data_IF_459875516419
#
_entry.id   IF_459875516419
#
_cell.length_a   1.000
_cell.length_b   1.000
_cell.length_c   1.000
_cell.angle_alpha   90.00
_cell.angle_beta   90.00
_cell.angle_gamma   90.00
#
_symmetry.space_group_name_H-M   'P 1'
#
loop_
_entity.id
_entity.type
_entity.pdbx_description
1 polymer ?
#
# COMPACT_ATOMS: atom_id res chain seq x y z
N UNK A 1 94.00 55.25 -24.82
CA UNK A 1 93.48 55.21 -25.73
C UNK A 1 92.10 55.16 -25.49
N UNK A 2 91.05 55.78 -25.55
CA UNK A 2 89.57 55.93 -25.95
C UNK A 2 88.89 55.67 -26.76
N UNK A 3 88.09 54.24 -25.86
CA UNK A 3 87.39 53.83 -27.10
C UNK A 3 86.10 54.19 -26.66
N UNK A 4 85.39 55.69 -27.79
CA UNK A 4 84.09 55.84 -27.44
C UNK A 4 82.96 54.55 -28.18
N UNK A 5 82.55 54.41 -27.69
CA UNK A 5 80.81 53.48 -27.80
C UNK A 5 80.17 53.86 -28.14
N UNK A 6 80.18 54.60 -29.37
CA UNK A 6 78.84 55.47 -29.99
C UNK A 6 77.73 54.42 -30.05
N UNK A 7 76.95 54.98 -29.32
CA UNK A 7 75.95 54.29 -29.09
C UNK A 7 74.83 54.74 -30.28
N UNK A 8 74.51 53.92 -31.54
CA UNK A 8 73.78 54.11 -32.28
C UNK A 8 72.62 54.43 -32.22
N UNK A 9 71.86 55.24 -31.94
CA UNK A 9 70.06 55.82 -31.99
C UNK A 9 69.44 54.97 -32.50
N UNK A 10 69.66 54.15 -33.93
CA UNK A 10 68.84 53.44 -34.07
C UNK A 10 69.03 51.91 -34.06
N UNK A 11 69.91 51.42 -32.99
CA UNK A 11 69.88 50.00 -31.98
C UNK A 11 68.64 50.60 -31.10
N UNK A 12 69.36 51.40 -30.20
CA UNK A 12 68.41 51.82 -29.09
C UNK A 12 66.68 51.86 -29.40
N UNK A 13 66.05 51.92 -30.47
CA UNK A 13 65.08 51.97 -31.14
C UNK A 13 64.76 51.26 -31.35
N UNK A 14 65.39 50.48 -32.27
CA UNK A 14 65.17 48.67 -32.34
C UNK A 14 64.69 48.11 -31.01
N UNK A 15 66.05 48.37 -30.12
CA UNK A 15 65.51 47.75 -28.82
C UNK A 15 64.29 47.63 -28.23
N UNK A 16 64.38 49.13 -28.13
CA UNK A 16 62.68 49.76 -27.43
C UNK A 16 61.52 48.65 -28.54
N UNK A 17 61.66 49.07 -29.52
CA UNK A 17 60.44 48.26 -30.23
C UNK A 17 60.42 46.93 -30.18
N UNK A 18 61.40 45.94 -30.33
CA UNK A 18 61.08 44.53 -29.97
C UNK A 18 60.87 44.13 -28.55
N UNK A 19 61.27 45.12 -27.43
CA UNK A 19 60.58 45.28 -26.06
C UNK A 19 59.26 45.33 -26.25
N UNK A 20 58.50 46.52 -26.76
CA UNK A 20 57.42 46.70 -27.06
C UNK A 20 56.37 45.59 -27.62
N UNK A 21 56.65 45.22 -28.24
CA UNK A 21 56.29 43.94 -29.26
C UNK A 21 56.07 43.20 -28.25
N UNK A 22 57.48 42.68 -27.63
CA UNK A 22 57.35 41.53 -26.47
C UNK A 22 56.14 41.47 -25.80
N UNK A 23 56.59 42.62 -25.17
CA UNK A 23 55.25 43.05 -24.20
C UNK A 23 53.60 43.17 -24.35
N UNK A 24 53.51 43.78 -25.66
CA UNK A 24 52.18 43.19 -26.07
C UNK A 24 51.99 41.87 -26.80
N UNK A 25 52.54 41.12 -26.99
CA UNK A 25 52.22 39.85 -27.36
C UNK A 25 52.17 38.77 -26.40
N UNK A 26 53.05 39.43 -24.95
CA UNK A 26 52.77 38.47 -23.92
C UNK A 26 51.46 39.16 -23.19
N UNK A 27 51.29 39.66 -23.58
CA UNK A 27 49.82 41.06 -22.76
C UNK A 27 49.06 40.06 -23.34
N UNK A 28 48.67 39.90 -25.05
CA UNK A 28 47.67 39.17 -25.69
C UNK A 28 47.88 37.73 -25.60
N UNK A 29 49.14 37.29 -25.13
CA UNK A 29 48.88 36.05 -25.07
C UNK A 29 48.34 35.34 -23.67
N UNK A 30 48.38 35.99 -22.39
CA UNK A 30 47.59 36.22 -21.06
C UNK A 30 46.19 36.56 -21.52
N UNK A 31 45.86 37.54 -22.18
CA UNK A 31 44.67 37.64 -22.22
C UNK A 31 43.51 36.99 -22.77
N UNK A 32 44.49 36.03 -23.92
CA UNK A 32 43.42 34.80 -24.52
C UNK A 32 43.73 33.70 -23.77
N UNK A 33 44.70 33.20 -23.08
CA UNK A 33 45.23 32.14 -22.50
C UNK A 33 43.78 32.34 -21.23
N UNK A 34 43.70 33.59 -20.11
CA UNK A 34 42.37 34.22 -19.53
C UNK A 34 41.27 33.98 -20.05
N UNK A 35 40.87 34.14 -20.98
CA UNK A 35 39.71 34.00 -21.74
C UNK A 35 39.27 32.66 -22.19
N UNK A 36 39.83 31.81 -22.91
CA UNK A 36 40.16 30.04 -22.87
C UNK A 36 39.85 29.25 -21.85
N UNK A 37 40.64 29.38 -20.31
CA UNK A 37 40.63 29.38 -19.49
C UNK A 37 39.33 29.35 -18.74
N UNK A 38 38.51 30.69 -18.96
CA UNK A 38 37.69 31.01 -18.22
C UNK A 38 36.26 30.61 -19.54
N UNK A 39 36.62 30.56 -20.22
CA UNK A 39 35.47 29.69 -21.32
C UNK A 39 35.39 28.29 -21.20
N UNK A 40 36.89 27.51 -20.83
CA UNK A 40 36.24 26.18 -20.59
C UNK A 40 35.96 25.58 -19.16
N UNK A 41 36.23 26.62 -18.28
CA UNK A 41 35.80 26.31 -17.05
C UNK A 41 34.25 26.48 -17.04
N UNK A 42 33.22 27.71 -17.46
CA UNK A 42 32.22 27.86 -17.93
C UNK A 42 31.83 26.68 -18.66
N UNK A 43 31.88 26.32 -19.57
CA UNK A 43 31.50 24.92 -20.70
C UNK A 43 31.40 23.74 -19.85
N UNK A 44 32.63 23.66 -18.96
CA UNK A 44 32.32 22.79 -17.83
C UNK A 44 31.04 22.90 -16.65
N UNK A 45 30.90 23.86 -16.69
CA UNK A 45 30.23 24.25 -15.31
C UNK A 45 28.43 23.91 -16.01
N UNK A 46 27.78 24.22 -16.98
CA UNK A 46 27.06 23.70 -17.97
C UNK A 46 26.92 22.80 -18.28
N UNK A 47 27.59 21.83 -18.88
CA UNK A 47 28.06 20.68 -18.30
C UNK A 47 27.26 19.96 -17.21
N UNK A 48 27.99 20.06 -16.25
CA UNK A 48 27.46 19.71 -15.02
C UNK A 48 25.77 19.79 -14.61
N UNK A 49 25.78 21.27 -14.59
CA UNK A 49 24.10 21.55 -14.30
C UNK A 49 23.53 20.74 -15.81
N UNK A 50 23.53 20.61 -16.67
CA UNK A 50 22.94 19.85 -17.67
C UNK A 50 22.90 18.52 -17.10
N UNK A 51 23.95 17.76 -16.89
CA UNK A 51 24.07 16.02 -15.94
C UNK A 51 22.95 16.13 -15.08
N UNK A 52 23.06 16.92 -14.14
CA UNK A 52 22.22 16.96 -12.77
C UNK A 52 20.94 17.14 -13.31
N UNK A 53 20.51 18.39 -14.21
CA UNK A 53 18.84 18.29 -14.56
C UNK A 53 18.31 17.15 -15.25
N UNK A 54 19.00 16.21 -16.11
CA UNK A 54 19.16 14.99 -16.78
C UNK A 54 18.84 13.69 -15.75
N UNK A 55 19.77 14.07 -14.92
CA UNK A 55 19.30 13.26 -13.79
C UNK A 55 18.08 13.00 -12.96
N UNK A 56 17.49 14.42 -12.85
CA UNK A 56 16.70 14.30 -12.14
C UNK A 56 15.16 14.42 -13.40
N UNK A 57 15.27 14.29 -14.31
CA UNK A 57 14.41 15.01 -14.84
C UNK A 57 14.25 12.85 -15.83
N UNK A 58 14.35 11.86 -15.74
CA UNK A 58 14.73 10.74 -16.00
C UNK A 58 14.74 10.13 -14.88
N UNK A 59 12.74 10.12 -14.66
CA UNK A 59 11.73 9.48 -13.83
C UNK A 59 11.56 8.11 -14.46
N UNK A 60 11.92 7.57 -15.67
CA UNK A 60 12.10 5.80 -15.60
C UNK A 60 13.34 4.98 -15.66
N UNK A 61 14.14 5.61 -15.01
CA UNK A 61 14.88 5.31 -14.28
C UNK A 61 14.96 4.35 -13.13
N UNK A 62 15.34 2.81 -12.72
CA UNK A 62 15.06 2.11 -11.29
C UNK A 62 16.15 2.50 -10.59
N UNK A 63 16.74 3.76 -10.40
CA UNK A 63 17.45 4.05 -9.59
C UNK A 63 16.65 5.31 -9.53
N UNK A 64 16.56 5.84 -7.73
CA UNK A 64 15.81 6.83 -7.36
C UNK A 64 16.18 8.20 -7.74
N UNK A 65 15.96 9.22 -7.82
CA UNK A 65 16.71 10.74 -8.88
C UNK A 65 17.53 11.05 -8.02
N UNK A 66 17.25 11.30 -6.41
CA UNK A 66 18.50 11.25 -5.46
C UNK A 66 19.53 10.76 -5.55
N UNK A 67 19.32 9.50 -5.44
CA UNK A 67 20.99 8.48 -5.36
C UNK A 67 21.69 8.95 -6.56
N UNK A 68 20.75 9.31 -7.90
CA UNK A 68 21.54 9.23 -9.21
C UNK A 68 22.29 10.42 -9.50
N UNK A 69 22.05 11.85 -8.90
CA UNK A 69 22.30 13.21 -8.22
C UNK A 69 23.09 12.95 -7.76
N UNK A 70 23.50 12.30 -6.19
CA UNK A 70 24.49 12.50 -5.49
C UNK A 70 25.27 11.28 -6.05
N UNK A 71 25.48 10.34 -6.64
CA UNK A 71 26.47 9.73 -7.13
C UNK A 71 27.23 10.75 -8.07
N UNK A 72 26.27 11.29 -9.14
CA UNK A 72 26.77 12.80 -10.28
C UNK A 72 27.94 13.83 -8.99
N UNK A 73 27.30 14.34 -8.26
CA UNK A 73 27.83 15.11 -7.67
C UNK A 73 29.35 14.00 -6.60
N UNK A 74 29.27 13.13 -6.12
CA UNK A 74 30.36 12.48 -5.87
C UNK A 74 31.72 12.53 -6.87
N UNK A 75 31.13 11.85 -7.87
CA UNK A 75 31.78 11.61 -8.72
C UNK A 75 32.87 12.95 -9.50
N UNK A 76 31.87 14.13 -9.70
CA UNK A 76 32.57 15.29 -10.44
C UNK A 76 33.09 16.27 -9.17
N UNK A 77 32.78 16.18 -8.07
CA UNK A 77 33.73 16.53 -7.17
C UNK A 77 34.79 15.67 -6.43
N UNK A 78 35.04 14.47 -6.92
CA UNK A 78 36.21 13.65 -6.72
C UNK A 78 35.75 13.35 -5.10
N UNK A 79 34.60 13.35 -4.87
CA UNK A 79 34.44 12.72 -3.29
C UNK A 79 34.34 11.36 -2.85
N UNK A 80 34.44 11.16 -1.13
CA UNK A 80 34.62 9.79 -1.11
C UNK A 80 33.07 9.27 -0.59
N UNK A 81 32.74 10.22 -0.02
CA UNK A 81 31.40 10.56 0.28
C UNK A 81 30.41 11.42 0.05
N UNK A 82 29.28 11.29 -0.28
CA UNK A 82 28.18 12.52 -0.52
C UNK A 82 26.67 12.22 0.45
N UNK A 83 26.25 12.71 1.73
CA UNK A 83 25.39 12.65 2.08
C UNK A 83 23.93 13.65 2.31
N UNK A 84 23.22 13.57 1.68
CA UNK A 84 21.82 14.13 1.90
C UNK A 84 21.13 14.32 3.19
N UNK A 85 21.07 15.62 3.95
CA UNK A 85 20.17 15.81 5.52
C UNK A 85 19.19 16.37 4.91
N UNK A 86 18.50 16.07 5.96
CA UNK A 86 17.07 17.42 5.69
C UNK A 86 17.56 18.18 7.26
N UNK A 87 16.45 19.23 7.11
CA UNK A 87 16.44 20.18 8.32
C UNK A 87 16.13 19.20 9.89
N UNK A 88 15.27 18.22 9.99
CA UNK A 88 15.82 17.36 11.14
C UNK A 88 16.96 16.78 11.18
N UNK A 89 18.30 17.08 10.92
CA UNK A 89 18.99 16.30 10.84
C UNK A 89 19.18 14.55 10.58
N UNK A 90 18.07 13.97 9.59
CA UNK A 90 17.72 13.05 8.68
C UNK A 90 18.07 12.31 7.90
N UNK A 91 19.09 11.74 7.86
CA UNK A 91 19.60 11.33 5.93
C UNK A 91 19.03 10.82 5.55
N UNK A 92 18.42 11.90 3.96
CA UNK A 92 17.92 11.73 3.14
C UNK A 92 18.28 10.25 2.19
N UNK A 93 19.55 10.43 1.78
CA UNK A 93 20.50 9.98 0.51
C UNK A 93 22.04 9.82 0.95
N UNK A 94 22.65 8.83 0.44
CA UNK A 94 24.09 8.80 0.85
C UNK A 94 24.69 7.97 -0.15
N UNK A 95 25.75 8.25 -0.98
CA UNK A 95 26.41 8.40 -1.58
C UNK A 95 27.90 8.05 -1.40
N UNK A 96 28.62 6.59 -1.61
CA UNK A 96 30.00 6.24 -1.46
C UNK A 96 31.01 6.00 -2.44
N UNK A 97 32.29 6.55 -2.90
CA UNK A 97 32.81 6.06 -4.11
C UNK A 97 33.20 4.14 -3.89
N UNK A 98 33.39 3.81 -4.90
CA UNK A 98 33.73 2.23 -5.34
C UNK A 98 34.45 2.31 -4.39
N UNK A 99 36.37 3.35 -4.47
CA UNK A 99 37.31 3.33 -3.83
C UNK A 99 37.12 2.68 -2.06
N UNK A 100 35.99 3.69 -1.41
CA UNK A 100 35.71 3.65 0.19
C UNK A 100 35.15 2.02 0.13
N UNK A 101 33.93 1.54 -0.15
CA UNK A 101 33.51 0.30 -0.61
C UNK A 101 33.93 -0.71 0.13
N UNK A 102 35.19 -0.64 -0.42
CA UNK A 102 35.54 -1.85 0.08
C UNK A 102 36.70 -2.01 0.73
N UNK A 103 36.10 -1.62 1.66
CA UNK A 103 36.48 -1.47 3.87
C UNK A 103 35.32 -2.05 4.92
N UNK A 104 34.13 -2.06 4.04
CA UNK A 104 33.07 -2.38 4.58
C UNK A 104 32.25 -3.50 4.15
N UNK A 105 32.81 -4.42 4.00
CA UNK A 105 31.74 -6.35 3.62
C UNK A 105 31.45 -6.42 5.47
N UNK A 106 30.52 -6.32 5.66
CA UNK A 106 29.34 -6.81 6.92
C UNK A 106 28.12 -7.08 6.37
N UNK A 107 27.42 -8.08 5.68
CA UNK A 107 26.35 -8.18 6.31
C UNK A 107 24.60 -7.46 6.47
N UNK A 108 23.68 -8.02 5.88
CA UNK A 108 22.79 -7.67 6.03
C UNK A 108 21.18 -7.24 5.79
N UNK A 109 20.77 -7.91 4.68
CA UNK A 109 19.36 -7.54 4.16
C UNK A 109 18.28 -6.77 5.51
N UNK A 110 17.58 -5.93 5.72
CA UNK A 110 16.70 -5.54 6.70
C UNK A 110 16.96 -4.33 7.27
N UNK A 111 15.86 -3.51 6.99
CA UNK A 111 15.35 -2.60 7.66
C UNK A 111 16.24 -1.36 7.51
N UNK A 112 15.92 0.01 7.32
CA UNK A 112 16.12 1.01 6.85
C UNK A 112 15.86 1.80 8.37
N UNK A 113 16.53 1.67 9.37
CA UNK A 113 16.75 2.36 10.56
C UNK A 113 17.43 3.52 10.54
N UNK A 114 17.50 4.53 10.14
CA UNK A 114 18.22 5.86 10.16
C UNK A 114 18.78 6.17 11.41
N UNK A 115 19.81 5.71 12.02
CA UNK A 115 20.73 5.98 12.87
C UNK A 115 22.29 6.39 12.20
N UNK A 116 22.59 7.92 12.59
CA UNK A 116 23.61 8.21 12.39
C UNK A 116 24.88 7.50 12.62
N UNK A 117 24.91 6.58 11.58
CA UNK A 117 26.61 5.82 12.04
C UNK A 117 27.54 6.82 13.11
N UNK A 118 28.44 6.23 13.67
CA UNK A 118 29.25 6.88 13.98
C UNK A 118 30.74 6.90 12.53
N UNK A 119 31.03 8.31 12.13
CA UNK A 119 32.18 8.26 11.60
C UNK A 119 33.68 7.47 11.61
N UNK A 120 34.13 6.85 10.91
CA UNK A 120 35.01 5.85 11.37
C UNK A 120 36.36 6.96 10.71
N UNK A 121 36.79 7.30 11.82
CA UNK A 121 38.14 8.37 11.82
C UNK A 121 39.12 7.67 10.99
N UNK A 122 39.04 8.39 9.60
CA UNK A 122 39.97 7.89 8.72
C UNK A 122 41.27 8.58 9.00
N UNK A 123 42.53 7.74 8.63
CA UNK A 123 44.10 7.93 8.46
C UNK A 123 44.15 9.53 8.10
N UNK A 124 45.13 10.31 8.66
CA UNK A 124 45.55 11.53 8.66
C UNK A 124 46.07 12.10 6.91
N UNK A 125 45.09 12.08 6.09
CA UNK A 125 45.33 12.76 4.87
C UNK A 125 44.10 13.88 4.56
N UNK A 126 44.12 15.18 4.80
CA UNK A 126 43.66 16.53 4.44
C UNK A 126 41.87 15.68 3.51
N UNK A 127 40.98 14.64 4.29
CA UNK A 127 40.03 14.86 4.25
C UNK A 127 39.02 16.22 4.62
N UNK A 128 38.49 16.82 3.97
CA UNK A 128 37.60 18.19 4.25
C UNK A 128 36.42 17.84 4.03
N UNK A 129 35.54 17.79 5.22
CA UNK A 129 34.17 17.67 5.08
C UNK A 129 33.60 18.88 4.93
N UNK A 130 32.90 19.61 3.27
CA UNK A 130 32.42 20.78 2.92
C UNK A 130 30.62 20.53 3.49
N UNK A 131 30.19 21.20 4.11
CA UNK A 131 28.66 21.15 4.29
C UNK A 131 28.39 22.48 3.47
N UNK A 132 27.05 22.21 2.50
CA UNK A 132 26.55 23.31 1.66
C UNK A 132 24.82 23.37 2.03
N UNK A 133 24.32 24.34 2.48
CA UNK A 133 22.59 24.22 2.54
C UNK A 133 21.97 24.45 1.57
N UNK A 134 20.88 24.21 1.13
CA UNK A 134 19.99 25.19 0.13
C UNK A 134 19.51 26.27 0.40
N UNK A 135 19.40 27.29 -0.26
CA UNK A 135 18.59 28.74 0.28
C UNK A 135 17.68 28.62 0.94
N UNK A 136 16.94 27.98 1.10
CA UNK A 136 15.63 27.57 2.07
C UNK A 136 16.21 26.81 3.32
N UNK A 137 17.16 26.43 3.75
CA UNK A 137 17.56 25.38 4.63
C UNK A 137 17.06 24.32 4.58
N UNK A 138 16.30 23.63 4.02
CA UNK A 138 15.33 22.59 4.10
C UNK A 138 16.08 21.48 4.02
N UNK A 139 17.69 21.63 2.90
CA UNK A 139 18.24 20.28 3.15
C UNK A 139 19.68 20.34 2.86
N UNK A 140 20.48 19.95 3.52
CA UNK A 140 22.35 19.92 3.65
C UNK A 140 22.76 18.73 2.69
N UNK A 141 23.67 19.15 2.14
CA UNK A 141 24.60 18.34 1.58
C UNK A 141 25.79 18.27 1.98
N UNK A 142 26.22 17.32 2.69
CA UNK A 142 27.98 17.20 3.22
C UNK A 142 28.50 16.36 2.55
N UNK A 143 29.49 16.61 1.43
CA UNK A 143 30.68 16.07 1.41
C UNK A 143 31.92 15.84 1.70
N UNK A 144 32.39 14.96 1.60
CA UNK A 144 33.28 14.57 2.31
C UNK A 144 34.67 14.02 1.43
N UNK A 145 35.99 14.98 1.11
CA UNK A 145 36.62 15.03 0.10
C UNK A 145 37.98 16.01 -0.11
N UNK A 146 38.25 16.52 -1.36
CA UNK A 146 39.00 17.35 -1.17
C UNK A 146 38.30 19.00 -1.26
N UNK A 147 39.61 19.53 -0.43
CA UNK A 147 38.64 21.10 -0.82
C UNK A 147 38.07 21.64 -1.80
N UNK A 148 36.97 22.27 -1.91
CA UNK A 148 35.89 22.61 -2.70
C UNK A 148 36.67 24.33 -2.85
N UNK A 149 36.81 24.70 -4.23
CA UNK A 149 36.59 26.10 -4.57
C UNK A 149 35.79 27.09 -4.14
N UNK A 150 35.46 28.44 -3.73
CA UNK A 150 34.39 28.78 -3.87
C UNK A 150 33.16 28.84 -4.79
N UNK A 151 34.24 28.15 -6.26
CA UNK A 151 32.99 28.10 -7.60
C UNK A 151 32.50 26.88 -7.14
N UNK A 152 33.28 26.01 -6.78
CA UNK A 152 32.34 24.45 -6.83
C UNK A 152 31.52 24.45 -5.52
N UNK A 153 31.22 25.60 -4.66
CA UNK A 153 30.35 25.55 -3.21
C UNK A 153 29.41 26.14 -4.14
N UNK A 154 29.58 27.47 -4.81
CA UNK A 154 28.35 27.73 -5.46
C UNK A 154 27.41 26.94 -6.73
N UNK A 155 28.54 25.78 -7.38
CA UNK A 155 27.55 25.19 -7.92
C UNK A 155 27.13 23.59 -7.02
N UNK A 156 27.23 23.56 -6.03
CA UNK A 156 27.02 22.38 -4.76
C UNK A 156 25.84 22.92 -4.36
N UNK A 157 25.96 24.31 -4.02
CA UNK A 157 24.47 25.34 -3.17
C UNK A 157 23.44 25.48 -4.77
N UNK A 158 23.66 25.38 -5.54
CA UNK A 158 22.41 25.31 -7.21
C UNK A 158 21.94 23.56 -7.10
N UNK A 159 22.86 22.73 -6.69
CA UNK A 159 22.28 21.08 -6.90
C UNK A 159 21.79 20.76 -5.40
N UNK A 160 22.28 21.45 -4.40
CA UNK A 160 21.15 21.38 -2.90
C UNK A 160 20.53 21.80 -3.10
N UNK A 161 19.97 23.28 -3.75
CA UNK A 161 18.37 23.83 -4.03
C UNK A 161 18.08 22.96 -5.16
N UNK A 162 18.12 22.06 -5.82
CA UNK A 162 17.70 21.56 -6.48
C UNK A 162 17.07 20.26 -6.00
N UNK A 163 17.71 19.49 -4.96
CA UNK A 163 17.62 18.19 -4.24
C UNK A 163 16.68 18.60 -3.30
N UNK A 164 16.43 19.88 -2.77
CA UNK A 164 15.90 20.40 -1.95
C UNK A 164 14.08 20.52 -2.36
N UNK A 165 14.15 20.81 -3.86
CA UNK A 165 12.85 21.23 -4.26
C UNK A 165 12.51 19.94 -4.70
N UNK A 166 13.32 18.80 -5.26
CA UNK A 166 12.48 17.46 -5.39
C UNK A 166 12.04 16.54 -3.82
N UNK A 167 12.91 16.81 -2.53
CA UNK A 167 12.49 16.10 -1.61
C UNK A 167 11.33 16.73 -1.32
N UNK A 168 10.91 18.24 -1.56
CA UNK A 168 9.74 18.77 -1.18
C UNK A 168 8.26 18.23 -2.14
N UNK A 169 8.47 17.97 -3.40
CA UNK A 169 7.64 17.37 -4.63
C UNK A 169 7.44 16.44 -3.86
N UNK A 170 8.47 15.32 -3.06
CA UNK A 170 7.70 14.00 -2.87
C UNK A 170 7.16 14.21 -1.82
N UNK A 171 7.53 15.12 -0.59
CA UNK A 171 6.64 15.21 0.61
C UNK A 171 5.55 15.37 0.12
N UNK A 172 5.31 16.50 -0.35
CA UNK A 172 3.58 17.26 -1.05
C UNK A 172 2.77 15.95 -1.53
N UNK A 173 3.69 14.96 -2.23
CA UNK A 173 3.20 13.62 -2.95
C UNK A 173 2.65 12.49 -2.35
N UNK A 174 3.30 12.06 -1.19
CA UNK A 174 3.07 11.74 -0.20
C UNK A 174 1.95 12.13 0.69
N UNK A 175 2.32 13.51 1.14
CA UNK A 175 0.42 13.90 1.53
C UNK A 175 -0.42 13.88 1.27
N UNK A 176 -0.37 14.43 0.22
CA UNK A 176 -1.49 14.64 -1.04
C UNK A 176 -2.19 13.03 -0.91
N UNK A 177 -1.59 12.22 -1.29
CA UNK A 177 -1.47 10.40 -0.59
C UNK A 177 -2.31 10.59 0.25
N UNK A 178 -1.94 10.82 1.16
CA UNK A 178 -2.49 10.32 2.85
C UNK A 178 -3.73 11.04 2.97
N UNK A 179 -3.73 12.28 2.41
CA UNK A 179 -5.23 12.87 2.32
C UNK A 179 -6.24 12.75 1.66
N UNK A 180 -5.95 12.21 0.53
CA UNK A 180 -7.01 11.61 -0.49
C UNK A 180 -7.08 10.24 0.42
N UNK A 181 -6.41 9.19 0.87
CA UNK A 181 -7.04 8.08 1.30
C UNK A 181 -8.13 8.28 2.35
N UNK A 182 -7.37 9.63 3.33
CA UNK A 182 -8.15 9.68 5.05
C UNK A 182 -9.85 9.80 4.09
N UNK A 183 -9.89 10.83 2.74
CA UNK A 183 -11.13 11.50 2.09
C UNK A 183 -11.94 9.98 1.77
N UNK A 184 -11.12 9.10 0.86
CA UNK A 184 -11.78 7.90 0.39
C UNK A 184 -12.32 7.01 1.94
N UNK A 185 -11.78 6.62 2.80
CA UNK A 185 -12.32 6.51 3.73
C UNK A 185 -13.23 6.78 4.37
N UNK A 186 -13.42 8.08 4.02
CA UNK A 186 -14.48 9.21 4.78
C UNK A 186 -15.46 9.10 4.12
N UNK A 187 -15.52 9.10 3.04
CA UNK A 187 -16.61 9.04 2.20
C UNK A 187 -17.06 7.84 1.87
N UNK A 188 -16.67 6.87 1.61
CA UNK A 188 -17.14 5.51 2.04
C UNK A 188 -17.55 5.00 3.17
N UNK A 189 -17.03 5.56 4.16
CA UNK A 189 -18.01 5.31 5.88
C UNK A 189 -19.30 5.96 6.11
N UNK A 190 -19.26 7.24 5.43
CA UNK A 190 -20.65 7.75 4.97
C UNK A 190 -21.73 6.88 4.49
N UNK A 191 -21.03 6.48 2.95
CA UNK A 191 -21.71 5.78 1.95
C UNK A 191 -22.68 4.57 2.50
N UNK A 192 -21.86 4.04 3.48
CA UNK A 192 -21.95 2.62 3.85
C UNK A 192 -23.23 2.74 5.50
N UNK A 193 -22.72 4.50 6.24
CA UNK A 193 -23.82 4.61 7.07
C UNK A 193 -24.99 4.89 6.56
N UNK A 194 -25.45 5.35 5.18
CA UNK A 194 -26.46 5.73 4.05
C UNK A 194 -27.17 4.55 4.11
N UNK A 195 -26.53 3.58 3.66
CA UNK A 195 -26.91 2.13 3.28
C UNK A 195 -27.49 1.30 4.16
N UNK A 196 -26.71 1.10 5.19
CA UNK A 196 -27.01 0.34 6.66
C UNK A 196 -28.18 1.04 7.00
N UNK A 197 -28.41 1.90 6.99
CA UNK A 197 -29.63 3.25 7.65
C UNK A 197 -30.89 2.31 6.49
N UNK A 198 -30.75 2.48 5.56
CA UNK A 198 -31.88 2.79 4.59
C UNK A 198 -32.13 0.97 4.61
N UNK A 199 -31.35 -0.14 4.91
CA UNK A 199 -31.83 -1.33 5.00
C UNK A 199 -32.28 -1.97 6.25
N UNK A 200 -31.87 -1.01 7.55
CA UNK A 200 -32.74 -0.98 8.66
C UNK A 200 -33.93 -0.78 8.69
N UNK A 201 -34.40 0.18 7.96
CA UNK A 201 -35.60 0.96 7.81
C UNK A 201 -36.62 0.20 7.13
N UNK A 202 -36.16 -0.29 6.02
CA UNK A 202 -37.45 -1.54 5.77
C UNK A 202 -37.77 -2.55 6.38
N UNK A 203 -37.25 -3.33 6.68
CA UNK A 203 -37.65 -4.29 7.91
C UNK A 203 -38.67 -3.59 9.04
N UNK A 204 -37.54 -2.77 9.61
CA UNK A 204 -38.31 -1.81 10.52
C UNK A 204 -39.67 -1.53 10.39
N UNK A 205 -40.38 -0.81 8.74
CA UNK A 205 -40.90 -0.30 8.54
C UNK A 205 -42.00 -1.47 8.08
N UNK A 206 -42.04 -2.27 8.10
CA UNK A 206 -42.83 -3.56 7.46
C UNK A 206 -43.21 -4.29 9.20
N UNK A 207 -42.26 -4.54 10.26
CA UNK A 207 -42.91 -4.77 11.04
C UNK A 207 -43.49 -4.32 11.69
N UNK A 208 -43.35 -2.49 12.02
CA UNK A 208 -44.12 -1.71 12.76
C UNK A 208 -45.68 -1.91 12.00
N UNK A 209 -45.88 -1.53 10.87
CA UNK A 209 -47.18 -1.82 9.90
C UNK A 209 -47.75 -3.32 10.22
N UNK A 210 -47.07 -4.18 10.17
CA UNK A 210 -48.02 -5.10 10.59
C UNK A 210 -48.77 -5.57 11.93
N UNK A 211 -47.60 -5.00 13.01
CA UNK A 211 -48.03 -4.67 13.96
C UNK A 211 -48.98 -3.39 14.39
N UNK A 212 -48.87 -2.47 13.77
CA UNK A 212 -50.36 -1.38 13.75
C UNK A 212 -51.48 -2.24 13.38
N UNK A 213 -51.49 -2.48 11.54
CA UNK A 213 -52.48 -3.10 11.69
C UNK A 213 -53.54 -4.42 12.51
N UNK A 214 -52.71 -5.10 13.02
CA UNK A 214 -52.85 -6.20 14.18
C UNK A 214 -53.79 -5.15 15.59
N UNK A 215 -52.78 -4.21 15.79
CA UNK A 215 -53.78 -3.25 16.53
C UNK A 215 -54.93 -2.55 16.51
N UNK A 216 -55.00 -2.25 14.85
CA UNK A 216 -56.53 -1.48 14.74
C UNK A 216 -57.29 -2.38 15.03
N UNK A 217 -58.33 -1.98 16.26
CA UNK A 217 -59.70 -2.42 16.11
C UNK A 217 -60.53 -2.38 14.99
N UNK A 218 -60.56 -1.18 14.37
CA UNK A 218 -61.94 -1.35 13.10
C UNK A 218 -61.50 -2.29 11.78
N UNK A 219 -60.52 -3.27 11.98
CA UNK A 219 -60.24 -4.21 10.80
C UNK A 219 -60.28 -5.73 11.60
N UNK A 220 -61.35 -6.45 11.38
CA UNK A 220 -61.43 -7.83 11.47
C UNK A 220 -60.20 -8.52 10.87
N UNK A 221 -59.61 -9.31 11.19
CA UNK A 221 -59.12 -9.96 10.66
C UNK A 221 -58.83 -11.59 10.76
N UNK A 222 -59.31 -12.77 9.86
CA UNK A 222 -58.97 -14.43 9.68
C UNK A 222 -58.20 -14.18 10.63
N UNK A 223 -58.22 -15.45 11.34
CA UNK A 223 -57.35 -16.12 12.17
C UNK A 223 -56.02 -16.80 11.10
N UNK A 224 -56.41 -16.80 9.91
CA UNK A 224 -55.25 -16.78 8.67
C UNK A 224 -53.73 -15.84 8.53
N UNK A 225 -54.90 -14.52 8.29
CA UNK A 225 -54.82 -13.23 8.13
C UNK A 225 -53.46 -12.78 9.19
N UNK A 226 -53.99 -13.08 10.28
CA UNK A 226 -53.62 -12.56 11.48
C UNK A 226 -52.38 -13.60 11.63
N UNK A 227 -52.30 -14.44 11.73
CA UNK A 227 -50.44 -15.92 11.49
C UNK A 227 -50.19 -14.40 10.44
N UNK A 228 -50.08 -14.83 9.44
CA UNK A 228 -49.90 -13.99 8.57
C UNK A 228 -48.71 -12.84 8.65
N UNK A 229 -49.75 -12.11 9.06
CA UNK A 229 -48.86 -10.66 9.56
C UNK A 229 -48.09 -10.90 10.77
N UNK A 230 -48.01 -11.90 11.90
CA UNK A 230 -47.57 -12.67 12.40
C UNK A 230 -46.23 -12.45 12.19
N UNK A 231 -46.02 -13.95 11.51
CA UNK A 231 -45.04 -14.36 10.66
C UNK A 231 -44.12 -13.33 10.09
N UNK A 232 -45.04 -12.10 9.06
CA UNK A 232 -43.94 -11.65 8.56
C UNK A 232 -43.14 -11.01 9.52
N UNK A 233 -43.79 -9.85 10.97
CA UNK A 233 -43.26 -9.29 12.02
C UNK A 233 -42.01 -9.86 12.38
N UNK A 234 -42.36 -11.56 12.75
CA UNK A 234 -40.83 -12.30 13.05
C UNK A 234 -40.11 -12.45 12.06
N UNK A 235 -40.31 -12.25 10.78
CA UNK A 235 -39.06 -12.46 9.81
C UNK A 235 -38.43 -11.44 9.26
N UNK A 236 -39.31 -10.11 9.88
CA UNK A 236 -38.78 -9.11 9.53
C UNK A 236 -37.39 -8.29 10.73
N UNK A 237 -38.20 -9.03 12.02
CA UNK A 237 -37.05 -9.02 13.34
C UNK A 237 -36.04 -10.05 13.06
N UNK A 238 -35.98 -10.84 12.24
CA UNK A 238 -34.86 -11.74 12.10
C UNK A 238 -33.85 -11.34 11.31
N UNK A 239 -34.80 -10.80 10.27
CA UNK A 239 -34.15 -9.95 9.21
C UNK A 239 -32.96 -9.20 9.61
N UNK A 240 -33.58 -8.10 11.04
CA UNK A 240 -32.74 -6.92 11.95
C UNK A 240 -31.60 -7.59 12.53
N UNK A 241 -31.88 -8.38 13.26
CA UNK A 241 -30.96 -9.63 14.02
C UNK A 241 -29.79 -9.82 12.88
N UNK A 242 -29.86 -10.39 12.32
CA UNK A 242 -28.84 -10.72 10.96
C UNK A 242 -28.29 -9.19 10.55
N UNK A 243 -28.24 -8.22 10.18
CA UNK A 243 -27.77 -7.15 9.80
C UNK A 243 -27.41 -6.61 10.78
N UNK A 244 -27.73 -6.27 12.05
CA UNK A 244 -26.92 -5.79 13.27
C UNK A 244 -25.49 -6.64 13.57
N UNK A 245 -26.00 -8.03 13.45
CA UNK A 245 -24.80 -9.16 14.05
C UNK A 245 -23.87 -9.39 13.10
N UNK A 246 -24.03 -8.99 11.75
CA UNK A 246 -23.41 -8.74 10.60
C UNK A 246 -22.58 -7.10 10.61
N UNK A 247 -23.43 -6.31 11.19
CA UNK A 247 -22.13 -5.55 11.42
C UNK A 247 -21.27 -5.44 12.61
N UNK A 248 -21.65 -5.87 13.39
CA UNK A 248 -20.69 -5.97 14.73
C UNK A 248 -19.59 -6.97 14.46
N UNK A 249 -20.13 -8.17 13.35
CA UNK A 249 -19.07 -8.95 12.85
C UNK A 249 -18.04 -8.10 12.16
N UNK A 250 -18.35 -7.53 11.40
CA UNK A 250 -17.46 -6.78 10.39
C UNK A 250 -16.75 -5.82 11.31
N UNK A 251 -17.36 -4.76 12.15
CA UNK A 251 -16.46 -3.94 12.82
C UNK A 251 -15.74 -4.42 14.28
N UNK A 252 -15.77 -5.56 14.23
CA UNK A 252 -14.55 -6.59 15.26
C UNK A 252 -13.84 -7.11 14.06
N UNK A 253 -13.82 -7.52 13.19
CA UNK A 253 -12.42 -7.63 12.28
C UNK A 253 -12.25 -6.63 11.70
N UNK A 254 -12.97 -5.43 11.40
CA UNK A 254 -11.86 -3.95 11.02
C UNK A 254 -11.39 -3.28 12.09
N UNK A 255 -11.53 -3.78 13.49
CA UNK A 255 -10.82 -3.57 14.34
C UNK A 255 -9.51 -4.36 14.32
N UNK A 256 -9.32 -5.42 14.21
CA UNK A 256 -8.47 -6.65 14.73
C UNK A 256 -8.64 -7.08 15.71
N UNK A 257 -9.80 -7.31 16.31
CA UNK A 257 -10.53 -7.97 17.79
C UNK A 257 -10.78 -8.99 17.91
N UNK A 258 -11.16 -9.89 16.62
CA UNK A 258 -11.34 -11.21 16.36
C UNK A 258 -10.16 -12.46 16.68
N UNK A 259 -10.11 -12.79 18.00
CA UNK A 259 -8.89 -14.25 18.08
C UNK A 259 -9.78 -15.17 17.76
N UNK A 260 -9.45 -15.77 16.71
CA UNK A 260 -9.79 -17.38 16.53
C UNK A 260 -9.38 -18.41 17.77
N UNK A 261 -10.11 -18.66 18.80
CA UNK A 261 -10.02 -20.29 19.36
C UNK A 261 -9.54 -21.31 18.41
N UNK A 262 -8.73 -22.08 17.65
CA UNK A 262 -8.51 -23.06 17.27
C UNK A 262 -8.56 -24.38 17.66
N UNK A 263 -9.20 -24.95 17.44
CA UNK A 263 -9.41 -26.52 18.08
C UNK A 263 -9.97 -27.48 17.09
N UNK A 264 -9.90 -28.42 17.05
CA UNK A 264 -10.31 -29.88 16.25
C UNK A 264 -11.80 -29.92 16.43
N UNK A 265 -12.34 -29.23 15.15
CA UNK A 265 -14.46 -29.15 15.28
C UNK A 265 -14.56 -29.95 14.39
N UNK A 266 -15.49 -31.24 14.65
CA UNK A 266 -15.82 -31.69 14.02
C UNK A 266 -17.48 -31.14 12.74
N UNK A 267 -16.84 -31.45 11.76
CA UNK A 267 -17.56 -30.61 10.35
C UNK A 267 -18.99 -30.96 10.33
N UNK A 268 -19.41 -31.83 10.96
CA UNK A 268 -21.22 -32.44 10.50
C UNK A 268 -21.51 -31.79 11.56
N UNK A 269 -21.31 -31.30 12.74
CA UNK A 269 -21.57 -30.91 13.96
C UNK A 269 -22.29 -29.35 13.91
N UNK A 270 -21.01 -28.78 13.29
CA UNK A 270 -21.19 -27.30 12.84
C UNK A 270 -21.68 -26.66 11.51
N UNK A 271 -22.39 -28.05 10.73
CA UNK A 271 -23.18 -27.76 9.62
C UNK A 271 -24.21 -27.84 10.12
N UNK A 272 -24.99 -28.50 10.84
CA UNK A 272 -26.07 -29.28 11.65
C UNK A 272 -27.00 -27.64 11.98
N UNK A 273 -25.39 -26.99 13.46
CA UNK A 273 -26.16 -25.88 13.61
C UNK A 273 -25.83 -24.76 12.87
N UNK A 274 -25.01 -25.02 12.48
CA UNK A 274 -25.52 -23.68 11.56
C UNK A 274 -26.78 -23.61 10.43
N UNK A 275 -27.38 -24.82 9.99
CA UNK A 275 -28.48 -24.90 9.60
C UNK A 275 -29.66 -24.42 10.07
N UNK A 276 -29.37 -25.18 11.40
CA UNK A 276 -30.52 -24.90 12.54
C UNK A 276 -30.48 -23.13 12.70
N UNK A 277 -29.36 -22.87 12.45
CA UNK A 277 -29.30 -21.17 12.62
C UNK A 277 -30.14 -20.17 11.44
N UNK A 278 -29.92 -20.61 10.45
CA UNK A 278 -30.33 -20.68 9.12
C UNK A 278 -32.18 -21.02 9.20
N UNK A 279 -32.43 -21.62 9.73
CA UNK A 279 -33.79 -22.10 10.17
C UNK A 279 -34.94 -20.92 11.05
N UNK A 280 -34.20 -19.83 11.62
CA UNK A 280 -35.34 -19.10 12.06
C UNK A 280 -35.51 -17.76 11.68
N UNK A 281 -35.49 -17.83 10.01
CA UNK A 281 -35.47 -17.08 9.17
C UNK A 281 -35.92 -17.17 7.57
N UNK A 282 -36.33 -18.29 7.63
CA UNK A 282 -36.52 -19.53 6.43
C UNK A 282 -37.81 -20.38 6.71
N UNK A 283 -38.37 -20.54 5.54
CA UNK A 283 -39.02 -21.75 5.85
C UNK A 283 -38.70 -23.23 5.74
N UNK A 284 -39.40 -24.05 6.37
CA UNK A 284 -39.19 -25.66 6.78
C UNK A 284 -38.71 -26.29 5.05
N UNK A 285 -39.53 -26.25 3.97
CA UNK A 285 -39.34 -26.14 2.67
C UNK A 285 -37.88 -25.57 2.76
N UNK A 286 -37.57 -24.71 2.97
CA UNK A 286 -36.20 -24.02 2.40
C UNK A 286 -34.72 -24.92 2.91
N UNK A 287 -35.16 -25.24 4.20
CA UNK A 287 -34.02 -25.56 5.12
C UNK A 287 -33.87 -27.12 4.58
N UNK A 288 -35.03 -27.82 4.20
CA UNK A 288 -35.46 -28.87 3.30
C UNK A 288 -34.50 -29.21 2.33
N UNK A 289 -34.01 -27.84 1.68
CA UNK A 289 -32.84 -28.23 0.36
C UNK A 289 -31.33 -28.30 0.81
N UNK A 290 -31.17 -27.99 2.19
CA UNK A 290 -29.60 -28.67 2.86
C UNK A 290 -29.17 -30.31 2.34
N UNK A 291 -28.58 -30.43 1.50
CA UNK A 291 -27.77 -31.75 1.90
C UNK A 291 -26.35 -32.01 2.10
N UNK A 292 -26.39 -32.35 3.44
CA UNK A 292 -24.75 -33.04 3.61
C UNK A 292 -24.45 -34.09 3.49
N UNK A 293 -23.42 -34.06 2.94
CA UNK A 293 -22.59 -35.12 2.42
C UNK A 293 -22.16 -36.05 3.12
N UNK A 294 -21.67 -37.50 3.31
CA UNK A 294 -21.55 -38.17 4.28
C UNK A 294 -20.07 -38.04 4.41
N UNK A 295 -19.10 -37.73 3.59
CA UNK A 295 -17.78 -37.04 3.68
C UNK A 295 -17.51 -36.37 4.66
N UNK A 296 -18.64 -35.36 5.23
CA UNK A 296 -18.12 -34.81 6.80
C UNK A 296 -18.34 -35.44 7.97
N UNK A 297 -18.74 -36.60 7.40
CA UNK A 297 -19.05 -37.31 8.88
C UNK A 297 -17.50 -38.25 9.82
N UNK A 298 -17.19 -37.93 11.03
CA UNK A 298 -15.94 -37.93 11.18
C UNK A 298 -14.26 -36.82 11.08
N UNK A 299 -15.56 -36.40 10.20
CA UNK A 299 -14.26 -35.34 9.18
C UNK A 299 -14.02 -33.87 10.40
N UNK A 300 -12.31 -33.58 11.09
CA UNK A 300 -12.32 -32.63 11.49
C UNK A 300 -11.47 -31.74 11.11
N UNK A 301 -11.60 -30.58 11.30
CA UNK A 301 -10.59 -29.33 10.73
C UNK A 301 -10.15 -28.47 12.39
N UNK A 302 -8.73 -28.26 12.12
CA UNK A 302 -8.14 -26.62 13.42
C UNK A 302 -9.21 -25.71 12.66
N UNK A 303 -9.90 -25.14 13.39
CA UNK A 303 -10.92 -24.01 13.45
C UNK A 303 -11.51 -23.91 15.16
N UNK A 304 -11.79 -22.55 14.86
CA UNK A 304 -12.55 -21.83 15.81
C UNK A 304 -14.20 -22.45 15.61
N UNK A 305 -14.92 -23.33 16.63
CA UNK A 305 -16.38 -23.50 16.04
C UNK A 305 -17.42 -22.90 15.86
N UNK A 306 -17.49 -21.77 16.44
CA UNK A 306 -18.21 -20.79 16.82
C UNK A 306 -17.95 -19.50 15.63
N UNK A 307 -17.15 -19.37 15.19
CA UNK A 307 -17.05 -18.42 13.59
C UNK A 307 -17.06 -19.25 12.64
N UNK A 308 -16.73 -20.74 13.18
CA UNK A 308 -16.73 -21.55 11.26
C UNK A 308 -18.37 -21.44 11.62
N UNK A 309 -19.15 -21.93 12.36
CA UNK A 309 -20.79 -22.36 12.22
C UNK A 309 -21.44 -20.84 11.71
N UNK A 310 -21.13 -19.55 12.14
CA UNK A 310 -21.30 -18.09 11.52
C UNK A 310 -20.76 -18.19 9.93
N UNK A 311 -19.48 -18.73 9.99
CA UNK A 311 -19.09 -18.57 7.94
C UNK A 311 -20.42 -19.69 7.64
N UNK A 312 -20.46 -21.05 7.54
CA UNK A 312 -21.49 -21.58 7.25
C UNK A 312 -22.96 -20.89 7.04
N UNK A 313 -23.47 -20.38 8.35
CA UNK A 313 -24.77 -19.49 8.31
C UNK A 313 -24.83 -18.50 7.24
N UNK A 314 -23.72 -17.67 7.25
CA UNK A 314 -23.54 -16.83 6.04
C UNK A 314 -23.54 -17.69 4.59
N UNK A 315 -23.16 -18.48 4.53
CA UNK A 315 -22.66 -18.95 3.14
C UNK A 315 -24.14 -19.92 2.85
N UNK A 316 -24.85 -20.51 3.60
CA UNK A 316 -26.03 -21.06 3.61
C UNK A 316 -27.27 -20.06 3.34
N UNK A 317 -27.18 -18.64 4.18
CA UNK A 317 -28.27 -17.61 3.54
C UNK A 317 -27.89 -17.28 2.42
N UNK A 318 -26.63 -17.04 2.30
CA UNK A 318 -26.40 -16.78 0.33
C UNK A 318 -27.02 -17.28 -0.13
N UNK A 319 -27.00 -19.15 0.12
CA UNK A 319 -27.17 -19.71 -0.93
C UNK A 319 -28.80 -20.05 -1.41
N UNK A 320 -29.65 -19.91 -0.20
CA UNK A 320 -30.76 -19.97 -0.19
C UNK A 320 -31.70 -18.63 -0.94
N UNK A 321 -30.78 -17.38 -0.69
CA UNK A 321 -31.07 -16.12 -1.28
C UNK A 321 -31.19 -16.24 -2.88
N UNK A 322 -30.12 -16.38 -3.58
CA UNK A 322 -29.80 -16.33 -4.76
C UNK A 322 -29.88 -17.37 -5.35
N UNK A 323 -29.81 -19.02 -4.78
CA UNK A 323 -30.81 -20.61 -5.08
C UNK A 323 -32.03 -20.68 -5.23
N UNK A 324 -33.13 -19.94 -5.71
CA UNK A 324 -34.30 -20.27 -4.96
C UNK A 324 -34.73 -21.59 -5.32
N UNK A 325 -34.44 -22.46 -5.81
CA UNK A 325 -34.45 -24.10 -6.14
C UNK A 325 -33.47 -24.50 -6.29
N UNK A 326 -33.62 -25.89 -6.09
CA UNK A 326 -32.27 -27.21 -6.55
C UNK A 326 -32.00 -27.21 -5.01
N UNK A 327 -31.07 -28.10 -5.10
CA UNK A 327 -30.31 -28.39 -3.60
C UNK A 327 -29.28 -27.75 -3.30
N UNK A 328 -28.87 -27.63 -2.18
CA UNK A 328 -27.72 -26.47 -1.16
C UNK A 328 -26.77 -28.16 -0.80
N UNK A 329 -25.27 -28.29 -1.33
CA UNK A 329 -24.66 -29.52 -1.34
C UNK A 329 -23.78 -29.00 -0.57
N UNK A 330 -23.04 -29.63 0.92
CA UNK A 330 -21.92 -29.55 1.76
C UNK A 330 -20.97 -30.53 1.79
N UNK A 331 -20.05 -30.78 1.31
CA UNK A 331 -19.29 -31.71 1.13
C UNK A 331 -17.85 -31.22 1.73
N UNK A 332 -16.94 -32.66 2.17
CA UNK A 332 -15.28 -32.19 2.82
C UNK A 332 -14.51 -33.45 1.80
N UNK A 333 -13.65 -32.80 2.01
CA UNK A 333 -12.20 -33.53 1.55
C UNK A 333 -11.00 -33.21 2.09
N UNK A 334 -9.82 -34.10 2.31
CA UNK A 334 -8.82 -33.59 2.66
C UNK A 334 -7.90 -33.71 1.79
N UNK A 335 -7.26 -32.72 1.24
CA UNK A 335 -6.27 -32.19 0.16
C UNK A 335 -4.75 -31.51 1.09
N UNK A 336 -3.61 -32.08 0.35
CA UNK A 336 -2.62 -31.61 1.17
C UNK A 336 -3.06 -31.46 2.17
N UNK A 337 -3.27 -32.16 3.02
CA UNK A 337 -3.07 -32.03 4.74
C UNK A 337 -3.70 -30.76 5.05
N UNK A 338 -4.79 -30.28 3.89
CA UNK A 338 -5.84 -29.45 4.72
C UNK A 338 -6.95 -30.06 4.29
N UNK A 339 -8.29 -29.52 5.19
CA UNK A 339 -9.71 -30.02 5.00
C UNK A 339 -10.52 -28.73 3.96
N UNK A 340 -10.57 -29.31 2.87
CA UNK A 340 -11.22 -28.43 2.21
C UNK A 340 -12.93 -28.82 2.20
N UNK A 341 -13.64 -27.72 3.11
CA UNK A 341 -14.95 -27.84 3.24
C UNK A 341 -16.07 -26.90 1.71
N UNK A 342 -16.58 -27.74 0.61
CA UNK A 342 -17.46 -26.92 -0.55
C UNK A 342 -18.66 -27.15 -0.20
N UNK A 343 -19.05 -26.06 -1.19
CA UNK A 343 -21.08 -25.37 -0.63
C UNK A 343 -20.85 -25.51 -2.06
N UNK A 344 -21.93 -25.99 -2.68
CA UNK A 344 -22.48 -26.28 -3.80
C UNK A 344 -23.86 -25.88 -4.26
N UNK A 345 -24.28 -24.45 -4.64
CA UNK A 345 -25.24 -24.25 -4.99
C UNK A 345 -25.95 -24.10 -6.44
N UNK A 346 -27.36 -24.24 -6.78
CA UNK A 346 -27.80 -24.87 -8.39
C UNK A 346 -28.58 -23.34 -8.62
N UNK A 347 -27.92 -22.09 -8.59
CA UNK A 347 -27.92 -20.91 -8.74
C UNK A 347 -27.83 -20.20 -10.09
N UNK A 348 -27.61 -18.99 -10.37
CA UNK A 348 -27.13 -18.41 -11.29
C UNK A 348 -25.81 -18.58 -11.74
N UNK A 349 -25.02 -18.83 -10.22
CA UNK A 349 -23.64 -18.79 -10.66
C UNK A 349 -23.24 -17.34 -10.32
N UNK A 350 -21.75 -16.78 -10.26
CA UNK A 350 -20.89 -15.75 -10.18
C UNK A 350 -20.24 -15.23 -11.44
N UNK A 351 -20.59 -14.10 -12.50
CA UNK A 351 -20.22 -13.67 -13.29
C UNK A 351 -18.27 -13.53 -13.21
N UNK A 352 -17.59 -13.91 -13.67
CA UNK A 352 -15.81 -14.34 -13.63
C UNK A 352 -15.42 -12.27 -13.26
N UNK A 353 -16.26 -11.36 -13.68
CA UNK A 353 -15.74 -9.74 -13.65
C UNK A 353 -15.32 -9.66 -11.63
N UNK A 354 -16.97 -10.24 -11.14
CA UNK A 354 -17.28 -9.62 -9.92
C UNK A 354 -16.83 -10.44 -8.89
N UNK A 355 -16.14 -11.92 -9.40
CA UNK A 355 -15.62 -12.84 -8.50
C UNK A 355 -14.55 -12.23 -7.17
N UNK A 356 -13.54 -11.27 -7.93
CA UNK A 356 -12.64 -10.60 -6.89
C UNK A 356 -13.02 -10.03 -6.18
N UNK A 357 -13.57 -9.11 -6.28
CA UNK A 357 -14.92 -8.17 -5.59
C UNK A 357 -15.63 -8.28 -4.63
N UNK A 358 -16.41 -9.48 -4.93
CA UNK A 358 -17.53 -10.09 -3.97
C UNK A 358 -17.16 -10.08 -2.40
N UNK A 359 -15.87 -10.68 -2.37
CA UNK A 359 -15.89 -10.12 -0.62
C UNK A 359 -15.30 -9.40 0.15
N UNK A 360 -14.90 -8.04 -1.01
CA UNK A 360 -15.39 -6.63 -0.37
C UNK A 360 -16.63 -6.50 0.50
N UNK A 361 -16.18 -5.82 1.15
CA UNK A 361 -17.81 -5.38 2.53
C UNK A 361 -18.49 -4.34 1.14
N UNK A 362 -19.33 -4.62 1.78
CA UNK A 362 -20.99 -3.50 0.75
C UNK A 362 -20.81 -4.06 -0.64
N UNK A 363 -20.31 -4.78 -0.92
CA UNK A 363 -20.01 -5.30 -2.59
C UNK A 363 -22.03 -6.24 -2.61
N UNK A 364 -22.59 -6.06 -3.78
CA UNK A 364 -23.42 -6.28 -4.33
C UNK A 364 -23.95 -6.91 -5.64
N UNK A 365 -23.56 -8.11 -5.74
CA UNK A 365 -23.87 -8.69 -7.21
C UNK A 365 -24.83 -8.61 -8.29
N UNK A 366 -26.12 -7.86 -7.93
CA UNK A 366 -27.05 -7.69 -8.59
C UNK A 366 -27.58 -6.24 -8.62
N UNK A 367 -28.36 -5.66 -9.58
CA UNK A 367 -28.72 -3.99 -9.97
C UNK A 367 -30.33 -4.19 -9.67
N UNK A 368 -30.77 -5.62 -8.78
CA UNK A 368 -32.30 -5.74 -8.48
C UNK A 368 -32.94 -4.66 -7.73
N UNK A 369 -33.57 -3.34 -7.41
CA UNK A 369 -34.15 -2.33 -6.42
C UNK A 369 -34.73 -3.78 -5.04
N UNK A 370 -34.92 -5.00 -5.25
CA UNK A 370 -35.41 -5.90 -4.14
C UNK A 370 -34.44 -6.44 -3.68
N UNK A 371 -32.53 -7.03 -3.92
CA UNK A 371 -32.26 -7.66 -2.91
C UNK A 371 -31.84 -6.95 -1.69
N UNK A 372 -32.50 -7.21 -0.82
CA UNK A 372 -32.47 -6.50 0.59
C UNK A 372 -31.06 -7.15 1.14
N UNK A 373 -29.96 -6.55 1.15
CA UNK A 373 -29.06 -6.99 2.15
C UNK A 373 -27.90 -6.02 1.84
N UNK A 374 -26.73 -5.92 2.93
CA UNK A 374 -25.86 -4.98 2.80
C UNK A 374 -24.74 -5.13 2.36
N UNK A 375 -24.70 -6.37 1.83
CA UNK A 375 -23.55 -7.08 1.17
C UNK A 375 -22.06 -6.71 2.29
N UNK A 376 -22.59 -7.60 3.39
CA UNK A 376 -21.68 -7.54 4.73
C UNK A 376 -21.20 -9.15 4.98
N UNK A 377 -22.15 -9.96 4.47
CA UNK A 377 -21.77 -11.50 4.77
C UNK A 377 -20.56 -11.95 4.07
N UNK A 378 -20.36 -12.00 2.98
CA UNK A 378 -19.17 -12.54 2.47
C UNK A 378 -18.17 -11.75 2.75
N UNK A 379 -18.20 -10.36 3.03
CA UNK A 379 -16.64 -9.80 3.63
C UNK A 379 -16.83 -10.50 5.16
N UNK A 380 -17.20 -10.50 6.02
CA UNK A 380 -17.56 -11.03 7.58
C UNK A 380 -17.09 -12.80 7.14
N UNK A 381 -17.69 -13.43 6.35
CA UNK A 381 -16.98 -14.92 5.83
C UNK A 381 -15.26 -14.88 5.52
N UNK A 382 -14.66 -14.26 4.55
CA UNK A 382 -13.75 -14.02 4.71
C UNK A 382 -12.79 -13.52 6.05
N UNK A 383 -12.91 -12.60 6.27
CA UNK A 383 -12.47 -12.16 7.13
C UNK A 383 -12.37 -13.11 8.64
N UNK A 384 -13.40 -14.38 8.84
CA UNK A 384 -13.55 -15.27 9.91
C UNK A 384 -12.82 -16.32 9.03
N UNK A 385 -12.73 -16.62 8.14
CA UNK A 385 -11.81 -17.52 7.29
C UNK A 385 -10.00 -16.80 7.67
N UNK A 386 -10.13 -16.18 7.73
CA UNK A 386 -8.44 -15.49 7.23
C UNK A 386 -8.21 -15.90 8.99
N UNK A 387 -8.91 -15.21 9.61
CA UNK A 387 -8.96 -15.53 11.12
C UNK A 387 -8.67 -16.64 11.68
N UNK A 388 -9.08 -17.86 11.19
CA UNK A 388 -8.89 -18.98 11.16
C UNK A 388 -7.98 -19.77 10.55
N UNK A 389 -6.73 -18.43 10.07
CA UNK A 389 -5.75 -19.19 9.15
C UNK A 389 -6.52 -19.64 8.25
N UNK A 390 -7.48 -19.73 7.53
CA UNK A 390 -8.41 -20.43 6.33
C UNK A 390 -8.37 -19.39 5.21
N UNK A 391 -8.49 -20.34 4.12
CA UNK A 391 -8.55 -19.65 2.91
C UNK A 391 -10.18 -19.51 2.58
N UNK A 392 -10.67 -18.83 1.18
CA UNK A 392 -11.87 -18.61 0.69
C UNK A 392 -12.08 -18.77 -0.67
N UNK A 393 -11.75 -19.43 -1.40
CA UNK A 393 -12.34 -19.54 -3.11
C UNK A 393 -14.03 -19.23 -3.33
N UNK A 394 -14.13 -19.11 -5.07
CA UNK A 394 -15.13 -19.08 -5.42
C UNK A 394 -15.17 -19.28 -7.28
N UNK A 395 -15.67 -20.75 -6.91
CA UNK A 395 -16.02 -20.93 -8.31
C UNK A 395 -17.13 -20.69 -9.55
N UNK A 396 -17.39 -20.20 -10.52
CA UNK A 396 -18.65 -20.45 -11.14
C UNK A 396 -18.79 -21.14 -12.12
N UNK A 397 -19.21 -22.49 -11.78
CA UNK A 397 -19.77 -23.72 -12.76
C UNK A 397 -21.47 -23.53 -12.53
N UNK A 398 -21.95 -24.07 -13.51
CA UNK A 398 -23.57 -23.95 -12.89
C UNK A 398 -23.96 -24.07 -11.80
N UNK A 399 -24.32 -22.17 -11.21
CA UNK A 399 -24.50 -22.32 -9.54
C UNK A 399 -22.98 -21.83 -9.08
N UNK A 400 -23.29 -21.49 -7.87
CA UNK A 400 -22.26 -21.33 -7.26
C UNK A 400 -21.16 -22.16 -6.41
N UNK A 401 -20.04 -22.04 -6.21
CA UNK A 401 -18.86 -23.09 -5.19
C UNK A 401 -18.17 -22.38 -4.73
N UNK A 402 -18.14 -22.54 -3.04
CA UNK A 402 -17.89 -21.76 -2.68
C UNK A 402 -16.56 -22.97 -1.80
N UNK A 403 -15.44 -22.79 -1.72
CA UNK A 403 -14.46 -24.03 -1.17
C UNK A 403 -13.38 -23.08 -0.08
N UNK A 404 -14.06 -23.29 1.31
CA UNK A 404 -13.52 -22.95 3.00
C UNK A 404 -11.81 -23.92 2.50
N UNK A 405 -10.82 -23.80 2.51
CA UNK A 405 -9.75 -24.87 3.10
C UNK A 405 -9.03 -24.41 4.69
N UNK A 406 -8.96 -25.33 5.39
CA UNK A 406 -8.44 -25.02 7.06
C UNK A 406 -7.42 -25.95 6.88
N UNK A 407 -6.35 -26.13 7.59
CA UNK A 407 -5.47 -26.60 8.25
C UNK A 407 -5.67 -28.25 8.92
N UNK A 408 -5.46 -29.34 8.72
CA UNK A 408 -6.39 -30.16 9.48
C UNK A 408 -5.66 -30.43 10.78
N UNK A 409 -4.80 -30.13 11.34
CA UNK A 409 -4.23 -30.24 12.53
C UNK A 409 -3.21 -29.17 12.50
N UNK A 410 -3.38 -28.86 14.17
CA UNK A 410 -2.87 -27.43 14.56
C UNK A 410 -1.50 -27.39 14.24
N UNK A 411 -0.69 -26.83 13.20
CA UNK A 411 0.86 -26.94 12.92
C UNK A 411 1.51 -26.43 14.13
N UNK A 412 2.36 -26.64 14.26
CA UNK A 412 3.50 -26.69 15.58
C UNK A 412 3.68 -24.82 15.03
N UNK A 413 3.57 -23.79 15.78
CA UNK A 413 4.03 -22.57 15.44
C UNK A 413 5.59 -22.40 15.15
N UNK A 414 5.14 -22.16 13.67
CA UNK A 414 6.50 -21.66 13.61
C UNK A 414 6.80 -20.00 14.08
N UNK A 415 7.38 -19.91 15.20
CA UNK A 415 7.91 -18.77 15.52
C UNK A 415 9.46 -19.17 16.30
N UNK A 416 10.21 -18.88 15.49
CA UNK A 416 11.80 -19.03 15.75
C UNK A 416 11.95 -17.79 14.97
#
# INVERSE_FOLDING_TARGET
>A
GDVYKRHDPANAVIAAVMVATALAVGILVRRTKGERHNALVAARDAELLTVFSRAVLNRNADVAPIDAVMRKVGEAFGCHRAELVDASGDSLAVWYSSSAARGSQSTGSGERKHTRLPIPRSAPGKNIETVVHSEDQTVELALEGPALSARDRTLVAVVAGYLAGVVREEQLSQEAARVNAVAAADELRRALLSSVSHDLRTPLATAKLAVSSLRNSEVEFSPEDREELLAETAASIDQLTLLVTNLLDHSRLSAGAVTARREAVELYEVAHRAIASCAFGHSRAQTQRFVLDESLRGMTCCADAALLERVLANLFDNALRYAPTGEILLSAAVVDDRVELTLSDEGPGIPPEKQKDMFAAFQRLGDTNNDSGVGLGLSVVRGFVEAMRGTVTVEATPGATFTLSFPQREGESDDE
#
